data_IF_524747887312
#
_entry.id   IF_524747887312
#
_cell.length_a   1.000
_cell.length_b   1.000
_cell.length_c   1.000
_cell.angle_alpha   90.00
_cell.angle_beta   90.00
_cell.angle_gamma   90.00
#
_symmetry.space_group_name_H-M   'P 1'
#
loop_
_entity.id
_entity.type
_entity.pdbx_description
1 polymer ?
#
# COMPACT_ATOMS: atom_id res chain seq x y z
N UNK A 1 2.32 -16.68 -7.70
CA UNK A 1 2.54 -15.01 -8.49
C UNK A 1 2.69 -15.23 -9.94
N UNK A 2 2.69 -17.10 -10.15
CA UNK A 2 3.00 -16.74 -11.62
C UNK A 2 2.19 -16.25 -13.10
N UNK A 3 2.79 -15.35 -13.44
CA UNK A 3 2.71 -14.37 -14.33
C UNK A 3 1.19 -13.30 -14.14
N UNK A 4 1.10 -13.38 -13.07
CA UNK A 4 0.74 -11.90 -12.54
C UNK A 4 1.09 -10.20 -12.83
N UNK A 5 0.49 -9.81 -12.95
CA UNK A 5 1.21 -7.91 -12.85
C UNK A 5 0.32 -7.29 -11.97
N UNK A 6 1.51 -6.61 -11.08
CA UNK A 6 0.94 -5.85 -9.91
C UNK A 6 1.71 -4.79 -10.05
N UNK A 7 0.88 -3.41 -9.38
CA UNK A 7 1.50 -2.60 -9.54
C UNK A 7 1.88 -2.40 -7.96
N UNK A 8 3.14 -1.79 -7.26
CA UNK A 8 3.32 -1.29 -5.99
C UNK A 8 3.76 0.14 -6.16
N UNK A 9 2.56 0.37 -5.25
CA UNK A 9 3.11 1.90 -4.94
C UNK A 9 4.01 2.29 -3.68
N UNK A 10 5.11 3.20 -3.41
CA UNK A 10 5.60 3.21 -2.94
C UNK A 10 6.86 2.10 -2.83
N UNK A 11 7.11 2.20 -3.86
CA UNK A 11 8.01 0.53 -4.05
C UNK A 11 9.44 1.08 -4.03
N UNK A 12 10.06 2.37 -3.92
CA UNK A 12 11.26 2.49 -3.39
C UNK A 12 11.57 2.23 -2.05
N UNK A 13 10.16 2.49 -1.53
CA UNK A 13 10.36 2.36 0.29
C UNK A 13 10.77 1.03 0.71
N UNK A 14 10.97 0.71 1.96
CA UNK A 14 11.16 -0.50 2.93
C UNK A 14 10.70 -1.38 3.15
N UNK A 15 9.02 -1.48 2.66
CA UNK A 15 8.42 -2.32 2.57
C UNK A 15 8.14 -2.73 1.01
N UNK A 16 7.97 -1.57 0.59
CA UNK A 16 7.50 -1.97 -1.49
C UNK A 16 8.60 -2.81 -2.23
N UNK A 17 9.98 -2.46 -1.91
CA UNK A 17 11.00 -3.12 -2.26
C UNK A 17 10.76 -4.38 -1.92
N UNK A 18 10.52 -5.09 -0.69
CA UNK A 18 10.57 -6.36 -0.23
C UNK A 18 9.12 -7.08 -1.15
N UNK A 19 7.89 -6.36 -1.27
CA UNK A 19 6.94 -6.89 -1.58
C UNK A 19 6.94 -7.28 -3.30
N UNK A 20 7.92 -6.25 -3.47
CA UNK A 20 8.34 -6.27 -5.03
C UNK A 20 8.87 -7.10 -5.42
N UNK A 21 10.21 -7.67 -4.55
CA UNK A 21 11.28 -8.49 -4.96
C UNK A 21 10.65 -9.93 -4.61
N UNK A 22 9.90 -10.27 -3.36
CA UNK A 22 9.29 -11.47 -3.32
C UNK A 22 7.74 -11.62 -4.22
N UNK A 23 7.70 -10.55 -4.71
CA UNK A 23 6.34 -11.37 -5.95
C UNK A 23 6.81 -11.03 -7.26
N UNK A 24 8.29 -10.96 -7.76
CA UNK A 24 8.84 -10.78 -8.92
C UNK A 24 9.80 -12.33 -8.74
N UNK A 25 10.13 -12.92 -7.49
CA UNK A 25 10.67 -14.44 -7.33
C UNK A 25 9.99 -15.63 -7.41
N UNK A 26 8.55 -15.20 -6.94
CA UNK A 26 7.24 -15.63 -7.48
C UNK A 26 6.79 -16.10 -9.24
N UNK A 27 7.35 -15.27 -9.68
CA UNK A 27 7.49 -15.44 -11.22
C UNK A 27 6.00 -13.91 -11.81
N UNK A 28 5.82 -13.03 -10.89
CA UNK A 28 5.06 -11.51 -10.98
C UNK A 28 5.52 -10.82 -12.07
N UNK A 29 5.25 -10.10 -12.78
CA UNK A 29 5.68 -8.60 -13.20
C UNK A 29 5.51 -7.84 -12.76
N UNK A 30 6.08 -6.51 -11.97
CA UNK A 30 6.09 -5.28 -11.15
C UNK A 30 6.08 -4.28 -12.24
N UNK A 31 4.75 -3.55 -11.63
CA UNK A 31 5.19 -2.27 -11.91
C UNK A 31 5.00 -1.04 -10.47
N UNK A 32 6.40 -0.35 -9.92
CA UNK A 32 6.72 0.35 -9.13
C UNK A 32 6.56 1.48 -9.56
N UNK A 33 5.84 2.37 -8.50
CA UNK A 33 5.14 3.62 -8.84
C UNK A 33 5.69 4.49 -7.41
N UNK A 34 6.52 5.37 -7.50
CA UNK A 34 6.70 5.87 -6.46
C UNK A 34 7.09 7.45 -6.48
N UNK A 35 7.14 8.44 -5.62
CA UNK A 35 7.28 9.73 -5.78
C UNK A 35 8.95 10.00 -5.64
N UNK A 36 9.76 9.13 -5.39
CA UNK A 36 11.34 9.40 -5.34
C UNK A 36 11.38 9.37 -6.74
N UNK A 37 12.25 9.99 -7.71
CA UNK A 37 12.76 9.53 -8.84
C UNK A 37 13.68 8.04 -9.20
N UNK A 38 12.93 7.48 -10.61
CA UNK A 38 13.84 6.17 -10.25
C UNK A 38 14.43 6.28 -12.25
N UNK A 39 15.84 5.66 -12.12
CA UNK A 39 16.29 5.73 -12.80
C UNK A 39 16.67 4.08 -13.50
N UNK A 40 16.04 3.19 -12.90
CA UNK A 40 15.76 1.88 -13.20
C UNK A 40 15.26 1.67 -14.93
N UNK A 41 15.89 0.35 -15.69
CA UNK A 41 15.89 0.60 -17.44
C UNK A 41 14.52 -0.28 -16.48
N UNK A 42 13.26 -0.11 -17.81
CA UNK A 42 12.03 -1.09 -18.03
C UNK A 42 13.13 -2.15 -18.57
N UNK A 43 11.85 -3.32 -18.32
CA UNK A 43 12.35 -5.33 -18.61
C UNK A 43 11.32 -5.65 -18.74
N UNK A 44 11.06 -6.72 -19.67
CA UNK A 44 9.81 -7.37 -20.08
C UNK A 44 8.84 -7.63 -18.20
N UNK A 45 9.75 -8.00 -17.42
CA UNK A 45 9.00 -8.48 -16.27
C UNK A 45 9.09 -6.49 -15.00
N UNK A 46 9.60 -6.37 -15.31
CA UNK A 46 9.70 -5.02 -14.58
C UNK A 46 9.99 -3.37 -15.21
N UNK A 47 9.30 -2.68 -14.32
CA UNK A 47 9.32 -0.79 -14.93
C UNK A 47 9.15 -0.48 -13.52
N UNK A 48 9.96 0.66 -13.13
CA UNK A 48 9.52 1.65 -12.30
C UNK A 48 9.36 3.09 -12.98
N UNK A 49 8.25 3.71 -12.07
CA UNK A 49 7.76 4.62 -12.51
C UNK A 49 8.11 5.61 -11.18
N UNK A 50 8.83 6.42 -11.46
CA UNK A 50 9.56 7.34 -10.10
C UNK A 50 9.12 9.10 -10.47
N UNK A 51 9.29 9.98 -9.68
CA UNK A 51 8.66 11.40 -9.90
C UNK A 51 7.01 11.44 -9.58
N UNK A 52 6.32 10.26 -9.19
CA UNK A 52 4.71 10.45 -9.23
C UNK A 52 4.44 11.05 -8.06
N UNK A 53 3.24 11.94 -7.86
CA UNK A 53 2.57 12.18 -6.79
C UNK A 53 1.40 12.01 -7.04
N UNK A 54 1.19 10.67 -5.96
CA UNK A 54 -0.24 10.38 -6.24
C UNK A 54 -1.12 10.58 -5.41
N UNK A 55 -0.99 11.62 -4.61
CA UNK A 55 -1.89 12.91 -4.01
C UNK A 55 -2.53 13.36 -5.06
N UNK A 56 -1.98 13.02 -6.44
CA UNK A 56 -2.94 14.36 -7.79
C UNK A 56 -3.17 13.09 -8.20
N UNK A 57 -4.35 13.08 -8.40
CA UNK A 57 -5.05 11.91 -9.49
C UNK A 57 -4.84 11.87 -10.87
N UNK A 58 -4.51 13.14 -11.56
CA UNK A 58 -4.04 13.32 -12.61
C UNK A 58 -2.66 12.34 -12.95
N UNK A 59 -1.95 12.83 -12.41
CA UNK A 59 -0.70 11.78 -12.38
C UNK A 59 -0.57 10.32 -11.92
N UNK A 60 -1.23 10.19 -10.83
CA UNK A 60 -1.83 8.65 -10.03
C UNK A 60 -2.95 7.83 -11.66
N UNK A 61 -3.43 8.67 -12.32
CA UNK A 61 -4.21 7.80 -13.40
C UNK A 61 -3.15 7.69 -14.59
N UNK A 62 -2.06 8.54 -15.20
CA UNK A 62 -1.32 8.80 -15.81
C UNK A 62 -0.38 7.57 -15.68
N UNK A 63 0.41 6.98 -14.59
CA UNK A 63 1.16 5.94 -14.11
C UNK A 63 0.46 4.98 -14.18
N UNK A 64 -0.79 4.98 -13.40
CA UNK A 64 -1.27 3.57 -13.47
C UNK A 64 -1.72 2.73 -15.04
N UNK A 65 -1.82 3.73 -15.81
CA UNK A 65 -2.44 3.66 -17.30
C UNK A 65 -1.17 3.02 -18.01
N UNK A 66 -0.20 3.57 -17.39
CA UNK A 66 1.32 3.41 -18.37
C UNK A 66 1.82 2.06 -18.04
N UNK A 67 1.69 1.53 -16.62
CA UNK A 67 1.81 0.45 -16.19
C UNK A 67 0.83 -0.51 -16.55
N UNK A 68 -0.37 -0.30 -16.37
CA UNK A 68 -1.34 -1.30 -17.54
C UNK A 68 -1.17 -1.43 -18.89
N UNK A 69 -0.71 -0.56 -19.68
CA UNK A 69 -0.21 -0.33 -20.84
C UNK A 69 0.91 -0.99 -20.75
N UNK A 70 2.10 -1.09 -20.40
CA UNK A 70 3.43 -1.84 -20.49
C UNK A 70 3.11 -3.78 -20.63
N UNK A 71 2.18 -3.68 -19.71
CA UNK A 71 1.92 -5.25 -19.35
C UNK A 71 0.59 -6.20 -19.87
N UNK A 72 0.02 -5.18 -20.37
CA UNK A 72 -1.03 -5.45 -21.10
C UNK A 72 -2.39 -5.93 -20.73
N UNK A 73 -1.88 -6.03 -19.13
CA UNK A 73 -2.72 -5.98 -17.88
C UNK A 73 -2.75 -5.97 -16.79
N UNK A 74 -3.66 -5.56 -15.91
CA UNK A 74 -3.27 -5.70 -14.49
C UNK A 74 -3.91 -6.58 -13.47
N UNK A 75 -3.66 -7.03 -12.61
CA UNK A 75 -3.96 -8.33 -11.34
C UNK A 75 -4.55 -7.90 -9.65
N UNK A 76 -3.33 -6.76 -9.70
CA UNK A 76 -3.40 -6.85 -8.36
C UNK A 76 -2.85 -4.96 -8.28
N UNK A 77 -3.72 -4.16 -7.58
CA UNK A 77 -2.85 -2.93 -6.92
C UNK A 77 -2.47 -3.13 -5.34
N UNK A 78 -0.84 -3.17 -4.78
CA UNK A 78 -0.89 -3.14 -3.37
C UNK A 78 -0.43 -1.19 -3.01
N UNK A 79 -1.17 -1.07 -2.17
CA UNK A 79 -1.06 0.82 -1.98
C UNK A 79 -0.27 1.17 -0.93
N UNK A 80 1.09 0.94 -0.88
CA UNK A 80 2.01 0.87 0.03
C UNK A 80 2.20 2.57 -0.04
N UNK A 81 2.57 3.32 -0.85
CA UNK A 81 3.01 4.98 -0.94
C UNK A 81 2.06 5.36 0.46
N UNK A 82 2.72 6.31 1.47
CA UNK A 82 2.20 6.49 2.55
C UNK A 82 3.28 7.57 3.55
N UNK A 83 2.86 7.53 4.71
CA UNK A 83 3.84 8.80 5.69
C UNK A 83 3.19 8.77 6.81
N UNK A 84 4.37 8.82 7.88
CA UNK A 84 3.91 9.24 9.01
C UNK A 84 4.03 10.49 9.29
N UNK A 85 3.52 10.94 11.10
CA UNK A 85 3.96 12.11 11.86
C UNK A 85 3.36 12.27 13.18
N UNK A 86 4.30 12.31 14.23
CA UNK A 86 3.49 12.13 15.28
C UNK A 86 3.57 13.69 15.93
N UNK A 87 2.43 14.00 16.55
CA UNK A 87 2.42 15.09 16.62
C UNK A 87 0.82 15.34 17.84
N UNK A 88 1.20 16.22 18.96
CA UNK A 88 0.20 16.21 19.66
C UNK A 88 -1.55 17.24 18.69
N UNK A 89 -2.81 16.70 19.18
CA UNK A 89 -3.71 18.22 18.79
C UNK A 89 -3.30 19.41 19.08
N UNK A 90 -2.72 19.50 20.59
CA UNK A 90 -2.87 21.05 21.23
C UNK A 90 -1.87 21.86 20.86
N UNK A 91 -0.63 20.88 20.48
CA UNK A 91 0.51 22.33 20.07
C UNK A 91 1.15 21.76 18.75
N UNK A 92 -0.31 20.80 18.13
CA UNK A 92 -0.21 20.65 16.25
C UNK A 92 -0.62 21.66 15.82
N UNK A 93 -0.25 21.75 13.86
CA UNK A 93 -1.11 22.32 13.00
C UNK A 93 -2.13 21.81 11.67
N UNK A 94 -3.16 22.29 11.90
CA UNK A 94 -4.59 21.68 10.76
C UNK A 94 -3.25 20.97 9.46
N UNK A 95 -2.14 21.53 9.13
CA UNK A 95 -1.57 21.30 8.24
C UNK A 95 -1.23 19.74 7.96
N UNK A 96 -1.01 19.41 9.13
CA UNK A 96 0.02 17.80 9.73
C UNK A 96 -1.23 16.86 9.16
N UNK A 97 -2.49 17.33 9.60
CA UNK A 97 -3.78 16.70 9.65
C UNK A 97 -4.11 16.28 7.61
N UNK A 98 -4.08 17.84 7.55
CA UNK A 98 -4.10 17.82 6.03
C UNK A 98 -2.79 16.63 5.07
N UNK A 99 -1.98 17.03 5.15
CA UNK A 99 -0.38 15.94 5.24
C UNK A 99 -0.95 14.71 5.19
N UNK A 100 -0.96 13.93 6.36
CA UNK A 100 -1.48 13.15 6.70
C UNK A 100 -2.39 12.46 5.80
N UNK A 101 -3.69 13.22 5.99
CA UNK A 101 -4.75 12.90 4.80
C UNK A 101 -4.47 12.59 3.43
N UNK A 102 -3.61 13.56 2.98
CA UNK A 102 -3.09 13.40 1.33
C UNK A 102 -2.37 12.18 1.37
N UNK A 103 -1.05 12.11 2.12
CA UNK A 103 -0.24 11.34 1.68
C UNK A 103 -0.91 9.94 2.05
N UNK A 104 -1.69 9.42 3.07
CA UNK A 104 -2.35 7.99 3.26
C UNK A 104 -3.48 7.69 2.36
N UNK A 105 -4.46 8.42 2.44
CA UNK A 105 -5.98 8.43 1.79
C UNK A 105 -5.68 8.79 0.22
N UNK A 106 -5.41 10.02 0.02
CA UNK A 106 -5.52 10.26 -1.53
C UNK A 106 -4.84 9.69 -2.31
N UNK A 107 -3.77 9.10 -1.90
CA UNK A 107 -3.07 8.15 -2.64
C UNK A 107 -3.66 7.18 -3.02
N UNK A 108 -3.52 6.57 -2.03
CA UNK A 108 -4.42 5.11 -1.81
C UNK A 108 -5.95 5.29 -2.79
N UNK A 109 -6.61 6.59 -2.50
CA UNK A 109 -7.84 6.48 -3.17
C UNK A 109 -8.03 7.04 -4.82
N UNK A 110 -7.02 7.83 -5.39
CA UNK A 110 -6.35 7.81 -6.87
C UNK A 110 -5.92 6.53 -7.49
N UNK A 111 -4.61 6.29 -6.83
CA UNK A 111 -4.51 5.13 -7.52
C UNK A 111 -5.77 3.83 -7.78
N UNK A 112 -6.36 3.83 -6.43
CA UNK A 112 -6.99 2.29 -6.81
C UNK A 112 -8.45 3.22 -7.39
N UNK A 113 -8.63 4.11 -8.11
CA UNK A 113 -9.77 4.77 -9.38
C UNK A 113 -8.99 4.37 -10.61
N UNK A 114 -7.78 4.95 -10.61
CA UNK A 114 -7.43 4.42 -11.67
C UNK A 114 -6.98 3.14 -11.86
N UNK A 115 -7.17 2.39 -10.92
CA UNK A 115 -6.84 0.87 -11.17
C UNK A 115 -7.82 -0.07 -11.63
N UNK A 116 -9.00 0.54 -11.37
CA UNK A 116 -10.44 -0.32 -10.83
C UNK A 116 -10.68 -0.42 -12.11
N UNK A 117 -10.76 0.18 -13.42
CA UNK A 117 -11.13 -0.67 -14.81
C UNK A 117 -9.78 -1.58 -15.41
N UNK A 118 -8.98 -1.50 -15.35
CA UNK A 118 -7.78 -2.80 -15.50
C UNK A 118 -7.78 -3.64 -14.83
N UNK A 119 -8.30 -3.47 -13.75
CA UNK A 119 -8.51 -4.68 -12.33
C UNK A 119 -10.19 -5.44 -12.53
N UNK A 120 -11.26 -4.67 -12.79
CA UNK A 120 -12.25 -5.41 -13.45
C UNK A 120 -12.20 -5.98 -15.07
N UNK A 121 -11.39 -5.38 -15.55
CA UNK A 121 -10.68 -6.62 -16.63
C UNK A 121 -9.89 -7.88 -16.37
N UNK A 122 -9.20 -8.22 -15.55
CA UNK A 122 -9.01 -8.90 -14.94
C UNK A 122 -9.89 -10.25 -14.14
N UNK A 123 -9.88 -11.48 -14.50
CA UNK A 123 -10.41 -12.73 -13.59
C UNK A 123 -10.18 -12.35 -12.51
N UNK A 124 -9.35 -11.95 -11.90
CA UNK A 124 -8.75 -11.80 -10.45
C UNK A 124 -7.87 -10.66 -9.81
N UNK A 125 -9.33 -9.68 -10.34
CA UNK A 125 -8.70 -8.29 -9.78
C UNK A 125 -8.47 -8.24 -8.31
N UNK A 126 -7.21 -7.71 -7.65
CA UNK A 126 -7.20 -7.20 -6.40
C UNK A 126 -6.45 -5.83 -5.31
N UNK A 127 -7.36 -5.31 -4.59
CA UNK A 127 -6.44 -4.35 -4.21
C UNK A 127 -6.03 -4.57 -2.68
N UNK A 128 -4.92 -4.14 -2.39
CA UNK A 128 -4.66 -4.24 -1.34
C UNK A 128 -3.79 -3.34 -0.40
N UNK A 129 -4.42 -2.65 0.73
CA UNK A 129 -4.44 -1.02 1.45
C UNK A 129 -3.33 -1.78 2.49
N UNK A 130 -2.14 -0.55 2.70
CA UNK A 130 -1.78 -0.76 4.24
C UNK A 130 -2.14 0.50 5.25
N UNK A 131 -3.22 -0.72 5.82
CA UNK A 131 -3.59 0.66 7.24
C UNK A 131 -2.46 0.57 8.16
N UNK A 132 -3.26 0.41 9.57
CA UNK A 132 -2.58 0.34 10.70
C UNK A 132 -3.47 -0.07 11.66
N UNK A 133 -2.78 -1.19 13.00
CA UNK A 133 -3.23 -1.51 14.47
C UNK A 133 -3.65 0.24 15.14
N UNK A 134 -2.84 0.94 15.19
CA UNK A 134 -2.27 2.37 15.62
C UNK A 134 -3.64 3.54 15.27
N UNK A 135 -4.58 3.18 14.26
CA UNK A 135 -5.88 3.45 13.73
C UNK A 135 -6.93 2.82 14.20
N UNK A 136 -7.08 1.81 15.16
CA UNK A 136 -8.23 1.11 15.53
C UNK A 136 -8.23 1.92 16.55
N UNK A 137 -7.02 2.68 17.36
CA UNK A 137 -7.48 3.64 18.96
C UNK A 137 -5.82 4.18 18.72
N UNK A 138 -6.22 5.73 18.74
CA UNK A 138 -5.35 6.81 18.61
C UNK A 138 -4.10 6.93 20.34
N UNK A 139 -3.37 6.51 20.30
CA UNK A 139 -2.69 6.97 20.94
C UNK A 139 -1.89 8.37 21.43
N UNK A 140 -1.26 8.59 21.88
CA UNK A 140 -0.65 9.97 22.30
C UNK A 140 -0.12 10.37 21.37
N UNK A 141 -0.07 11.90 20.56
CA UNK A 141 1.08 12.38 19.52
C UNK A 141 0.44 11.91 17.98
N UNK A 142 -0.52 10.51 18.18
CA UNK A 142 -1.05 9.78 17.10
C UNK A 142 -2.63 10.31 16.35
N UNK A 143 -2.88 11.31 16.52
CA UNK A 143 -4.21 11.98 15.71
C UNK A 143 -3.95 12.03 14.53
N UNK A 144 -3.22 12.79 14.11
CA UNK A 144 -2.89 12.83 12.21
C UNK A 144 -3.12 11.68 11.48
N UNK A 145 -2.00 10.52 12.02
CA UNK A 145 -1.83 10.03 11.49
C UNK A 145 -2.96 8.81 11.38
N UNK A 146 -3.13 8.23 12.75
CA UNK A 146 -4.41 7.34 13.26
C UNK A 146 -5.92 7.88 12.30
N UNK A 147 -6.68 9.30 12.24
CA UNK A 147 -7.66 9.58 11.56
C UNK A 147 -6.88 8.96 9.97
N UNK A 148 -5.94 9.30 9.41
CA UNK A 148 -5.36 9.55 7.90
C UNK A 148 -5.27 7.77 7.80
N UNK A 149 -5.19 6.76 8.85
CA UNK A 149 -5.04 5.74 8.24
C UNK A 149 -6.62 4.87 8.47
N UNK A 150 -7.46 5.34 9.61
CA UNK A 150 -8.73 4.99 9.69
C UNK A 150 -9.64 5.21 8.52
N UNK A 151 -8.97 6.43 7.85
CA UNK A 151 -9.65 6.56 6.14
C UNK A 151 -8.92 5.57 5.50
N UNK A 152 -8.06 5.37 5.04
CA UNK A 152 -7.45 3.85 4.67
C UNK A 152 -8.50 2.47 5.04
N UNK A 153 -9.06 2.50 5.82
CA UNK A 153 -9.87 1.16 6.65
C UNK A 153 -11.14 1.47 5.97
N UNK A 154 -11.57 2.47 6.08
CA UNK A 154 -13.42 2.83 5.59
C UNK A 154 -13.25 3.09 3.90
N UNK A 155 -12.05 3.51 3.32
CA UNK A 155 -11.55 3.45 2.04
C UNK A 155 -11.80 1.75 1.55
N UNK A 156 -11.15 1.05 2.28
CA UNK A 156 -11.45 -0.13 2.49
C UNK A 156 -12.52 -1.05 2.09
N UNK A 157 -13.53 -0.63 2.56
CA UNK A 157 -14.58 -1.18 3.43
C UNK A 157 -15.65 -0.76 1.86
N UNK A 158 -15.30 0.45 1.46
CA UNK A 158 -16.31 0.99 0.16
C UNK A 158 -16.08 0.48 -0.81
N UNK A 159 -14.59 0.00 -1.50
CA UNK A 159 -14.26 -0.49 -2.71
C UNK A 159 -15.22 -1.85 -2.36
N UNK A 160 -14.70 -2.59 -1.02
CA UNK A 160 -14.85 -3.88 -1.09
C UNK A 160 -16.55 -4.27 -1.52
N UNK A 161 -17.03 -3.03 -0.78
CA UNK A 161 -18.54 -3.26 -0.98
C UNK A 161 -19.18 -2.65 -2.45
N UNK A 162 -18.76 -1.77 -3.00
CA UNK A 162 -19.02 -1.14 -4.44
C UNK A 162 -18.51 -2.19 -5.39
N UNK A 163 -17.15 -2.98 -5.16
CA UNK A 163 -16.70 -3.63 -6.33
C UNK A 163 -16.89 -5.11 -6.11
N UNK A 164 -18.02 -5.84 -5.46
CA UNK A 164 -17.93 -7.05 -4.83
C UNK A 164 -18.33 -7.62 -5.86
N UNK A 165 -18.05 -9.02 -6.02
CA UNK A 165 -17.88 -10.45 -7.09
C UNK A 165 -16.96 -9.77 -8.35
N UNK A 166 -16.60 -8.40 -8.72
CA UNK A 166 -15.61 -8.16 -9.47
C UNK A 166 -14.00 -7.80 -9.19
N UNK A 167 -13.71 -6.86 -7.93
CA UNK A 167 -12.81 -6.83 -7.29
C UNK A 167 -12.14 -7.15 -5.82
N UNK A 168 -11.25 -8.14 -5.17
CA UNK A 168 -11.21 -8.20 -4.04
C UNK A 168 -10.57 -6.85 -3.49
N UNK A 169 -10.73 -6.29 -2.19
CA UNK A 169 -10.24 -5.49 -1.42
C UNK A 169 -10.09 -5.28 -0.29
N UNK A 170 -9.00 -5.47 0.16
CA UNK A 170 -8.55 -5.84 1.51
C UNK A 170 -7.40 -4.78 2.07
N UNK A 171 -7.44 -4.83 3.67
CA UNK A 171 -6.47 -4.22 3.65
C UNK A 171 -5.51 -5.05 5.00
N UNK A 172 -3.96 -4.84 4.89
CA UNK A 172 -3.03 -5.02 5.74
C UNK A 172 -2.90 -4.06 6.93
N UNK A 173 -3.21 -4.41 8.35
CA UNK A 173 -2.54 -3.40 9.68
C UNK A 173 -1.41 -3.63 10.19
N UNK A 174 -0.53 -3.28 9.69
CA UNK A 174 1.21 -3.80 10.21
C UNK A 174 0.89 -2.80 11.84
N UNK A 175 1.62 -3.34 13.09
CA UNK A 175 1.72 -2.44 14.01
C UNK A 175 3.16 -1.98 13.88
N UNK A 176 4.23 -1.75 14.31
CA UNK A 176 5.50 -1.21 14.35
C UNK A 176 6.53 -2.29 12.73
N UNK A 177 6.63 -1.75 12.34
CA UNK A 177 7.34 -2.20 10.87
C UNK A 177 8.57 -2.48 11.50
N UNK A 178 9.52 -3.48 11.53
CA UNK A 178 10.98 -2.95 11.48
C UNK A 178 11.91 -2.78 10.26
N UNK A 179 11.88 -1.29 10.22
CA UNK A 179 12.74 -0.77 9.41
C UNK A 179 13.95 0.23 9.98
N UNK A 180 14.49 0.60 8.96
CA UNK A 180 15.93 1.53 9.55
C UNK A 180 15.73 3.00 9.97
N UNK A 181 14.11 3.06 9.36
CA UNK A 181 13.78 4.64 9.95
C UNK A 181 13.51 4.29 11.43
N UNK A 182 12.37 3.39 11.56
CA UNK A 182 11.62 2.81 13.10
C UNK A 182 12.55 2.84 14.16
N UNK A 183 13.88 2.65 13.81
CA UNK A 183 14.81 1.67 14.33
C UNK A 183 15.41 3.00 15.18
N UNK A 184 15.80 3.94 13.83
CA UNK A 184 15.99 5.39 14.46
C UNK A 184 15.29 6.62 15.20
N UNK A 185 14.56 6.32 14.81
CA UNK A 185 13.54 7.00 15.73
C UNK A 185 13.08 6.34 17.02
N UNK A 186 13.40 5.11 17.13
CA UNK A 186 12.70 4.09 18.85
C UNK A 186 13.99 3.25 19.00
N UNK A 187 15.47 3.82 19.02
CA UNK A 187 16.48 3.21 19.34
C UNK A 187 16.53 2.54 20.54
N UNK A 188 15.56 2.68 21.76
CA UNK A 188 15.57 1.79 23.01
C UNK A 188 14.44 0.53 22.52
N UNK A 189 13.71 0.42 21.92
CA UNK A 189 12.48 -0.25 21.72
C UNK A 189 13.58 -1.47 21.04
N UNK A 190 12.05 -2.89 21.89
CA UNK A 190 12.82 -4.08 21.60
C UNK A 190 12.48 -4.53 20.07
N UNK A 191 13.52 -4.63 19.13
CA UNK A 191 13.06 -4.63 17.83
C UNK A 191 12.56 -6.21 17.46
N UNK A 192 13.27 -7.34 18.09
CA UNK A 192 12.67 -8.48 17.82
C UNK A 192 11.21 -8.94 18.01
N UNK A 193 10.19 -7.92 18.58
CA UNK A 193 9.07 -8.14 18.93
C UNK A 193 8.54 -7.31 17.62
N UNK A 194 8.79 -6.40 16.97
CA UNK A 194 8.58 -5.85 15.85
C UNK A 194 7.87 -6.67 14.19
N UNK A 195 7.35 -6.40 12.98
CA UNK A 195 7.01 -7.19 12.70
C UNK A 195 8.00 -6.66 11.29
N UNK A 196 8.32 -7.70 10.70
CA UNK A 196 9.34 -7.68 9.89
C UNK A 196 8.61 -6.74 8.42
N UNK A 197 9.37 -6.93 7.56
CA UNK A 197 8.65 -6.20 6.14
C UNK A 197 8.55 -7.56 5.39
N UNK A 198 9.47 -8.68 5.70
CA UNK A 198 9.06 -10.42 4.70
C UNK A 198 7.63 -10.65 5.53
N UNK A 199 7.36 -10.46 6.71
CA UNK A 199 6.21 -10.80 7.14
C UNK A 199 5.24 -10.61 6.60
N UNK A 200 4.93 -9.19 6.71
CA UNK A 200 4.07 -8.55 5.81
C UNK A 200 3.97 -8.71 4.28
N UNK A 201 4.89 -8.63 3.34
CA UNK A 201 4.55 -9.19 2.35
C UNK A 201 3.86 -10.65 1.84
N UNK A 202 4.52 -11.54 3.22
CA UNK A 202 3.76 -12.89 2.89
C UNK A 202 1.94 -12.89 2.78
N UNK A 203 1.72 -12.16 4.04
CA UNK A 203 0.08 -11.42 3.76
C UNK A 203 -0.23 -10.48 2.85
N UNK A 204 0.17 -9.71 2.31
CA UNK A 204 -0.01 -9.12 1.37
C UNK A 204 0.07 -10.05 -0.07
N UNK A 205 1.12 -10.62 -0.34
CA UNK A 205 1.10 -11.54 -1.48
C UNK A 205 0.22 -13.02 -1.36
N UNK A 206 -0.25 -13.02 0.13
CA UNK A 206 -1.31 -13.73 0.04
C UNK A 206 -2.66 -13.29 -0.33
N UNK A 207 -3.01 -12.33 0.02
CA UNK A 207 -4.26 -10.95 -0.11
C UNK A 207 -4.26 -11.23 -1.94
N UNK A 208 -3.07 -11.23 -2.38
CA UNK A 208 -2.89 -10.74 -3.84
C UNK A 208 -3.34 -12.10 -5.02
N UNK A 209 -3.05 -13.03 -3.86
CA UNK A 209 -3.24 -14.48 -4.51
C UNK A 209 -4.35 -14.89 -5.21
N UNK A 210 -4.51 -16.18 -5.49
CA UNK A 210 -5.89 -17.14 -5.77
C UNK A 210 -6.48 -17.58 -4.80
N UNK A 211 -5.45 -17.84 -3.75
CA UNK A 211 -6.12 -18.38 -2.27
C UNK A 211 -6.81 -17.93 -1.99
N UNK A 212 -6.54 -16.54 -1.82
CA UNK A 212 -7.42 -15.30 -1.05
C UNK A 212 -9.05 -14.65 -1.99
N UNK A 213 -9.25 -15.79 -3.18
CA UNK A 213 -10.50 -15.25 -3.99
C UNK A 213 -11.79 -14.94 -3.50
N UNK A 214 -11.81 -15.58 -1.72
CA UNK A 214 -13.41 -15.60 -0.84
C UNK A 214 -12.93 -14.34 0.16
N UNK A 215 -11.58 -13.51 0.19
CA UNK A 215 -11.69 -12.72 1.41
C UNK A 215 -11.68 -11.36 0.73
N UNK A 216 -12.80 -10.47 0.98
CA UNK A 216 -13.10 -8.99 0.83
C UNK A 216 -13.18 -8.33 2.08
N UNK A 217 -13.12 -6.85 1.75
CA UNK A 217 -13.14 -6.02 3.01
C UNK A 217 -12.97 -6.49 5.00
N UNK A 218 -11.99 -7.52 4.59
CA UNK A 218 -11.11 -7.54 5.51
C UNK A 218 -9.84 -6.86 5.91
N UNK A 219 -9.85 -6.63 7.15
CA UNK A 219 -8.97 -5.38 7.89
C UNK A 219 -8.17 -6.35 9.27
N UNK A 220 -6.85 -6.92 8.47
CA UNK A 220 -6.56 -7.91 8.90
C UNK A 220 -4.94 -7.53 9.75
N UNK A 221 -5.10 -7.53 10.75
CA UNK A 221 -3.75 -6.91 11.64
C UNK A 221 -2.85 -8.43 11.79
N UNK A 222 -1.63 -7.51 11.55
CA UNK A 222 0.03 -8.00 11.65
C UNK A 222 0.10 -7.36 12.80
N UNK A 223 0.16 -8.05 13.91
CA UNK A 223 0.78 -7.45 15.32
C UNK A 223 2.36 -7.69 15.25
N UNK A 224 3.08 -8.75 14.97
CA UNK A 224 4.00 -9.40 14.87
C UNK A 224 4.45 -9.73 16.89
N UNK A 225 5.27 -9.74 17.27
CA UNK A 225 4.94 -10.12 18.74
C UNK A 225 4.50 -8.57 20.01
N UNK A 226 3.58 -7.85 19.84
CA UNK A 226 3.86 -6.64 19.87
C UNK A 226 2.45 -6.33 20.74
#
# INVERSE_FOLDING_TARGET
MQGKVLIVTGALGALGKVVAEIAQSRGARIAGIDYAPSQVPATPERIEIGGVDLSDAAQAKTAVDAAAKHFGRLDALINIAGGFAFETVGDGDTKTWQRMYALNVLTALNASRAALPHLAASSAGRIINIGAMGALQAGNGMGPYAASKAGVHRLTEALASEWKGKVTVNAVLPSIIDTTANRADMPKADFTKWVTPQELAEVILFLASDAASGVTGALIPVGGRV
#
